data_IF_262272355644
#
_entry.id   IF_262272355644
#
_cell.length_a   1.000
_cell.length_b   1.000
_cell.length_c   1.000
_cell.angle_alpha   90.00
_cell.angle_beta   90.00
_cell.angle_gamma   90.00
#
_symmetry.space_group_name_H-M   'P 1'
#
loop_
_entity.id
_entity.type
_entity.pdbx_description
1 polymer ?
#
# COMPACT_ATOMS: atom_id res chain seq x y z
N UNK A 1 13.39 -14.86 -15.37
CA UNK A 1 12.12 -14.59 -14.76
C UNK A 1 11.75 -12.39 -14.86
N UNK A 2 10.63 -12.53 -15.43
CA UNK A 2 10.99 -10.64 -15.69
C UNK A 2 10.63 -9.85 -15.02
N UNK A 3 11.69 -9.20 -14.67
CA UNK A 3 11.54 -8.05 -13.71
C UNK A 3 11.53 -6.53 -13.67
N UNK A 4 10.22 -5.84 -13.42
CA UNK A 4 9.87 -4.43 -13.61
C UNK A 4 10.65 -3.75 -12.92
N UNK A 5 11.07 -2.73 -13.71
CA UNK A 5 12.13 -1.96 -13.48
C UNK A 5 11.21 -0.98 -12.51
N UNK A 6 9.78 -0.75 -12.84
CA UNK A 6 9.22 0.21 -11.92
C UNK A 6 8.59 -0.35 -10.45
N UNK A 7 8.58 0.77 -9.38
CA UNK A 7 8.07 0.28 -8.30
C UNK A 7 6.75 0.19 -8.10
N UNK A 8 6.14 -0.70 -7.25
CA UNK A 8 4.66 -0.59 -7.51
C UNK A 8 4.56 0.32 -5.99
N UNK A 9 3.41 0.85 -6.16
CA UNK A 9 2.94 1.58 -4.76
C UNK A 9 1.53 0.82 -4.33
N UNK A 10 1.55 0.64 -3.05
CA UNK A 10 0.41 0.04 -2.70
C UNK A 10 -0.68 0.92 -1.60
N UNK A 11 -2.01 0.81 -1.67
CA UNK A 11 -2.82 1.43 -0.77
C UNK A 11 -3.23 0.96 0.61
N UNK A 12 -3.76 1.48 1.85
CA UNK A 12 -3.92 0.82 2.79
C UNK A 12 -5.02 -0.07 2.63
N UNK A 13 -5.95 -0.22 1.64
CA UNK A 13 -6.94 -1.47 1.22
C UNK A 13 -6.34 -2.62 0.52
N UNK A 14 -4.98 -2.68 0.24
CA UNK A 14 -4.70 -3.87 -0.62
C UNK A 14 -3.85 -4.39 0.44
N UNK A 15 -3.08 -3.30 1.22
CA UNK A 15 -2.28 -3.95 2.38
C UNK A 15 -3.50 -5.05 3.02
N UNK A 16 -4.54 -4.25 3.33
CA UNK A 16 -5.38 -4.55 4.40
C UNK A 16 -5.98 -6.05 3.82
N UNK A 17 -6.40 -6.44 2.85
CA UNK A 17 -7.17 -7.23 2.12
C UNK A 17 -5.52 -8.34 1.81
N UNK A 18 -4.24 -8.01 2.08
CA UNK A 18 -2.96 -9.28 1.38
C UNK A 18 -3.02 -9.81 2.94
N UNK A 19 -3.38 -9.10 4.17
CA UNK A 19 -3.35 -9.72 5.43
C UNK A 19 -4.42 -10.66 5.80
N UNK A 20 -5.96 -10.33 5.52
CA UNK A 20 -7.24 -10.84 5.81
C UNK A 20 -7.52 -12.04 4.59
N UNK A 21 -6.90 -12.41 3.51
CA UNK A 21 -7.25 -13.41 3.00
C UNK A 21 -5.80 -14.59 3.29
N UNK A 22 -6.41 -16.06 2.99
CA UNK A 22 -5.43 -16.80 3.10
C UNK A 22 -4.60 -16.96 1.85
N UNK A 23 -4.19 -16.14 1.18
CA UNK A 23 -3.58 -15.89 -0.27
C UNK A 23 -2.26 -15.03 -0.10
N UNK A 24 -1.22 -15.17 -0.48
CA UNK A 24 -0.09 -15.01 -0.50
C UNK A 24 0.14 -13.25 -1.66
N UNK A 25 -0.33 -12.17 -1.51
CA UNK A 25 -0.35 -11.78 -2.55
C UNK A 25 0.94 -10.97 -2.80
N UNK A 26 1.69 -10.96 -1.74
CA UNK A 26 2.82 -10.19 -1.86
C UNK A 26 3.78 -10.99 -2.56
N UNK A 27 3.78 -12.26 -2.76
CA UNK A 27 4.58 -13.43 -3.24
C UNK A 27 4.16 -13.42 -4.67
N UNK A 28 2.57 -13.44 -5.23
CA UNK A 28 2.22 -13.22 -6.04
C UNK A 28 2.70 -12.09 -7.21
N UNK A 29 2.77 -10.70 -6.78
CA UNK A 29 3.25 -9.14 -7.21
C UNK A 29 4.68 -9.56 -7.45
N UNK A 30 5.49 -9.89 -6.41
CA UNK A 30 7.27 -10.35 -6.81
C UNK A 30 7.40 -11.49 -7.85
N UNK A 31 6.05 -13.03 -7.77
CA UNK A 31 6.39 -13.59 -9.18
C UNK A 31 5.88 -12.68 -10.58
N UNK A 32 4.93 -12.14 -10.43
CA UNK A 32 5.01 -11.24 -11.78
C UNK A 32 5.78 -10.36 -11.86
N UNK A 33 7.03 -9.91 -11.31
CA UNK A 33 8.29 -9.41 -11.92
C UNK A 33 8.34 -7.88 -11.14
N UNK A 34 7.69 -7.55 -9.85
CA UNK A 34 7.17 -6.30 -9.13
C UNK A 34 8.12 -6.86 -7.86
N UNK A 35 9.58 -6.17 -7.79
CA UNK A 35 10.42 -6.53 -6.54
C UNK A 35 10.26 -5.43 -5.33
N UNK A 36 10.38 -4.17 -5.79
CA UNK A 36 10.21 -3.36 -5.16
C UNK A 36 8.88 -2.73 -4.60
N UNK A 37 8.39 -2.85 -3.93
CA UNK A 37 7.23 -2.39 -3.38
C UNK A 37 7.39 -1.28 -1.67
N UNK A 38 6.54 -0.85 -2.13
CA UNK A 38 6.44 1.09 -1.69
C UNK A 38 5.18 1.22 -1.43
N UNK A 39 5.09 2.24 -0.20
CA UNK A 39 4.33 2.85 0.79
C UNK A 39 4.21 4.21 0.92
N UNK A 40 3.52 4.71 1.51
CA UNK A 40 3.93 6.61 2.19
C UNK A 40 3.72 6.31 3.73
N UNK A 41 4.05 7.49 4.03
CA UNK A 41 4.14 7.52 5.79
C UNK A 41 2.52 7.76 5.96
N UNK A 42 1.58 8.18 4.98
CA UNK A 42 0.01 8.29 5.65
C UNK A 42 -0.53 7.42 6.03
N UNK A 43 0.05 5.68 5.23
CA UNK A 43 -0.56 4.41 4.88
C UNK A 43 -0.09 4.21 6.38
N UNK A 44 0.84 4.42 6.86
CA UNK A 44 1.57 3.99 8.22
C UNK A 44 1.10 4.36 9.64
N UNK A 45 0.76 5.91 9.61
CA UNK A 45 -0.32 6.86 10.43
C UNK A 45 -1.90 6.39 10.57
N UNK A 46 -2.50 5.94 9.29
CA UNK A 46 -3.39 5.37 8.91
C UNK A 46 -4.01 3.90 9.68
N UNK A 47 -2.81 3.29 9.70
CA UNK A 47 -2.84 2.04 9.70
C UNK A 47 -2.76 1.20 11.72
N UNK A 48 -1.40 2.87 11.85
CA UNK A 48 -1.56 2.91 13.03
C UNK A 48 -2.45 3.40 13.95
N UNK A 49 -3.58 4.29 13.29
CA UNK A 49 -4.70 4.58 13.82
C UNK A 49 -5.91 3.60 14.09
N UNK A 50 -5.78 2.49 12.85
CA UNK A 50 -7.13 1.67 12.82
C UNK A 50 -6.86 0.44 13.90
N UNK A 51 -5.07 0.39 14.47
CA UNK A 51 -4.82 -0.84 14.94
C UNK A 51 -4.80 -0.44 16.07
N UNK A 52 -5.71 1.11 17.06
CA UNK A 52 -6.14 1.12 18.32
C UNK A 52 -7.20 1.88 18.35
N UNK A 53 -7.74 2.08 17.23
CA UNK A 53 -9.71 3.18 17.03
C UNK A 53 -9.71 1.71 16.66
N UNK A 54 -10.08 0.91 15.79
CA UNK A 54 -10.80 0.10 14.15
C UNK A 54 -11.19 -0.71 16.21
N UNK A 55 -12.37 -1.63 15.03
CA UNK A 55 -13.18 -2.37 15.81
C UNK A 55 -12.37 -3.68 16.15
N UNK A 56 -12.58 -4.63 16.64
CA UNK A 56 -11.74 -6.24 17.45
C UNK A 56 -11.76 -6.39 15.72
N UNK A 57 -11.72 -6.97 15.09
CA UNK A 57 -11.61 -7.25 13.50
C UNK A 57 -10.23 -6.63 12.58
N UNK A 58 -10.65 -5.10 12.84
CA UNK A 58 -10.00 -3.91 12.33
C UNK A 58 -8.47 -3.77 12.75
N UNK A 59 -8.39 -3.85 14.22
CA UNK A 59 -7.96 -3.78 14.85
C UNK A 59 -6.57 -5.22 14.42
N UNK A 60 -7.09 -6.42 14.43
CA UNK A 60 -6.04 -7.70 14.59
C UNK A 60 -5.65 -7.24 12.92
N UNK A 61 -6.45 -6.80 11.73
CA UNK A 61 -5.68 -6.77 10.47
C UNK A 61 -4.69 -5.42 10.24
N UNK A 62 -4.92 -4.39 10.89
CA UNK A 62 -4.00 -3.46 11.00
C UNK A 62 -2.84 -3.57 11.70
N UNK A 63 -2.60 -4.11 12.80
CA UNK A 63 -1.41 -4.91 13.62
C UNK A 63 -1.07 -5.91 12.03
N UNK A 64 -1.31 -7.04 11.93
CA UNK A 64 -0.60 -7.31 10.82
C UNK A 64 -0.23 -6.80 9.53
N UNK A 65 -1.15 -5.83 8.92
CA UNK A 65 -0.43 -4.64 8.07
C UNK A 65 0.38 -3.88 8.31
N UNK A 66 0.58 -3.38 9.63
CA UNK A 66 1.79 -2.98 10.09
C UNK A 66 2.89 -3.39 10.35
N UNK A 67 2.67 -5.09 10.50
CA UNK A 67 4.17 -6.20 10.36
C UNK A 67 4.52 -6.37 8.61
N UNK A 68 3.67 -6.75 7.99
CA UNK A 68 3.84 -6.57 6.65
C UNK A 68 4.77 -5.18 5.99
N UNK A 69 4.27 -4.35 5.98
CA UNK A 69 4.67 -2.76 5.95
C UNK A 69 6.45 -2.96 6.14
N UNK A 70 6.71 -3.33 7.43
CA UNK A 70 8.24 -3.32 8.00
C UNK A 70 9.09 -3.83 6.61
N UNK A 71 8.31 -4.45 5.78
CA UNK A 71 9.06 -5.69 4.57
C UNK A 71 9.29 -4.35 3.18
N UNK A 72 8.30 -3.22 2.98
CA UNK A 72 8.09 -2.50 2.00
C UNK A 72 9.11 -0.93 2.57
N UNK A 73 9.71 -0.37 1.26
CA UNK A 73 9.91 0.87 1.42
C UNK A 73 9.19 2.04 1.38
N UNK A 74 9.45 2.65 2.62
CA UNK A 74 8.33 3.92 2.90
C UNK A 74 9.13 5.33 2.28
N UNK A 75 8.04 6.01 1.31
CA UNK A 75 8.26 7.15 0.84
C UNK A 75 7.56 8.24 1.68
N UNK A 76 8.24 9.45 2.08
CA UNK A 76 7.83 10.60 2.87
C UNK A 76 6.64 11.03 2.50
N UNK A 77 5.67 11.77 2.67
CA UNK A 77 4.36 12.25 2.49
C UNK A 77 4.58 13.58 1.28
N UNK A 78 4.19 12.96 0.38
CA UNK A 78 4.35 14.40 -0.48
C UNK A 78 4.00 15.86 -0.26
N UNK A 79 4.71 16.96 -1.12
CA UNK A 79 3.92 18.20 0.07
C UNK A 79 2.95 18.88 -0.61
N UNK A 80 1.75 17.94 -0.59
CA UNK A 80 0.68 18.22 -0.84
C UNK A 80 -0.85 18.03 0.61
N UNK A 81 -1.66 19.21 0.43
CA UNK A 81 -2.82 18.83 1.44
C UNK A 81 -4.02 17.55 0.19
N UNK A 82 -4.56 16.84 1.39
CA UNK A 82 -5.62 16.27 0.31
C UNK A 82 -5.71 14.81 1.00
N UNK A 83 -6.70 13.81 0.51
CA UNK A 83 -6.54 12.74 1.09
C UNK A 83 -5.31 11.77 0.69
N UNK A 84 -5.19 10.40 1.04
CA UNK A 84 -4.78 9.46 0.71
C UNK A 84 -4.19 9.09 -0.45
N UNK A 85 -5.06 9.03 -1.21
CA UNK A 85 -5.78 8.67 -2.46
C UNK A 85 -4.58 9.93 -3.17
N UNK A 86 -5.13 11.20 -3.05
CA UNK A 86 -4.07 12.07 -3.73
C UNK A 86 -2.87 12.21 -3.61
N UNK A 87 -2.11 12.05 -2.44
CA UNK A 87 -0.80 11.60 -2.29
C UNK A 87 -0.25 10.20 -2.84
N UNK A 88 -0.78 9.20 -3.31
CA UNK A 88 -0.53 8.13 -4.00
C UNK A 88 -0.37 8.48 -5.39
N UNK A 89 -1.75 9.66 -6.30
CA UNK A 89 -2.06 9.49 -7.23
C UNK A 89 -0.52 10.51 -7.53
N UNK A 90 -0.33 11.40 -6.45
CA UNK A 90 1.02 12.36 -6.97
C UNK A 90 2.08 11.80 -6.79
N UNK A 91 3.00 11.25 -5.61
CA UNK A 91 3.68 9.99 -5.45
C UNK A 91 4.13 9.32 -6.98
N UNK A 92 3.01 9.01 -7.50
CA UNK A 92 3.28 7.73 -8.44
C UNK A 92 3.60 8.61 -9.73
N UNK A 93 2.76 9.62 -10.09
CA UNK A 93 3.00 10.71 -11.14
C UNK A 93 4.33 11.13 -11.34
N UNK A 94 4.75 11.77 -10.13
CA UNK A 94 6.18 12.39 -10.38
C UNK A 94 7.50 11.32 -10.29
N UNK A 95 7.21 10.37 -9.23
CA UNK A 95 8.28 9.18 -9.48
C UNK A 95 8.16 7.80 -10.22
N UNK A 96 7.09 7.89 -11.38
CA UNK A 96 6.64 7.19 -12.24
C UNK A 96 6.56 5.64 -12.34
N UNK A 97 5.83 5.28 -11.08
CA UNK A 97 5.31 4.53 -9.87
C UNK A 97 4.40 3.89 -10.83
N UNK A 98 4.15 2.49 -10.17
CA UNK A 98 2.67 1.57 -10.77
C UNK A 98 2.09 1.81 -9.38
N UNK A 99 0.89 1.91 -9.56
CA UNK A 99 -0.36 1.76 -7.76
C UNK A 99 -0.95 0.25 -8.33
N UNK A 100 -1.00 -0.59 -7.20
CA UNK A 100 -1.57 -1.37 -6.95
C UNK A 100 -3.13 -1.18 -6.35
N UNK A 101 -4.09 -1.14 -6.58
CA UNK A 101 -5.50 -0.71 -5.69
C UNK A 101 -6.61 -1.86 -6.21
N UNK A 102 -7.38 -1.59 -5.37
CA UNK A 102 -8.67 -2.62 -5.45
C UNK A 102 -9.65 -1.42 -5.88
N UNK A 103 -9.42 -0.28 -5.90
CA UNK A 103 -10.12 0.71 -5.46
C UNK A 103 -10.71 0.92 -7.44
N UNK A 104 -11.99 1.05 -7.93
CA UNK A 104 -12.41 1.35 -9.22
C UNK A 104 -11.50 2.39 -9.82
N UNK A 105 -12.51 3.66 -8.38
CA UNK A 105 -12.33 4.88 -8.87
C UNK A 105 -10.84 5.55 -8.82
N UNK A 106 -10.16 5.28 -8.71
CA UNK A 106 -8.32 5.01 -8.60
C UNK A 106 -8.03 4.46 -9.92
N UNK A 107 -8.32 3.79 -10.28
CA UNK A 107 -7.93 3.25 -11.71
C UNK A 107 -8.35 4.35 -12.85
N UNK A 108 -9.26 5.18 -12.62
CA UNK A 108 -9.67 6.13 -13.90
C UNK A 108 -9.13 7.73 -13.66
N UNK A 109 -7.50 8.07 -12.54
CA UNK A 109 -7.47 9.32 -12.39
C UNK A 109 -6.03 9.03 -12.76
#
# INVERSE_FOLDING_TARGET
MVSYNKPVLLDTNIIIYAVSEPFDLISQIKEIGFNDIVIIESIIKELKRLSTKGNNKERKFAKLALDLCKKFRIEKDPPITGSIDDKIIYVAKNKGYIIATSDVLLRGR
#
